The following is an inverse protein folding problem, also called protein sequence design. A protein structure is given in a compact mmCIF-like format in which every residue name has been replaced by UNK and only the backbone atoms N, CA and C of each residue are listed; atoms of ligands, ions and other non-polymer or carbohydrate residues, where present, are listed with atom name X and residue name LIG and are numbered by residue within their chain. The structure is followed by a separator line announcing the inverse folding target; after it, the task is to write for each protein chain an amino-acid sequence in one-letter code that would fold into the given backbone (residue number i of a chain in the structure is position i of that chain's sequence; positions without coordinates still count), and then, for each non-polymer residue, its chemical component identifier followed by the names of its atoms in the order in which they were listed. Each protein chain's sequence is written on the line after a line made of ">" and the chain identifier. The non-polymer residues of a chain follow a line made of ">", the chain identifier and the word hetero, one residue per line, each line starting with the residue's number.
data_IF_923718590263
#
_entry.id   IF_923718590263
#
_cell.length_a   1.000
_cell.length_b   1.000
_cell.length_c   1.000
_cell.angle_alpha   90.00
_cell.angle_beta   90.00
_cell.angle_gamma   90.00
#
_symmetry.space_group_name_H-M   'P 1'
#
loop_
_entity.id
_entity.type
_entity.pdbx_description
1 polymer ?
#
# COMPACT_ATOMS: atom_id res chain seq x y z
N UNK A 1 12.08 0.12 -5.15
CA UNK A 1 11.46 0.89 -6.57
C UNK A 1 13.00 0.90 -8.08
N UNK A 2 12.42 0.28 -8.92
CA UNK A 2 13.50 0.49 -10.11
C UNK A 2 12.70 1.13 -10.84
N UNK A 3 13.45 2.49 -11.77
CA UNK A 3 13.18 3.16 -12.89
C UNK A 3 14.19 2.45 -14.21
N UNK A 4 12.75 2.30 -15.24
CA UNK A 4 13.52 1.71 -16.27
C UNK A 4 12.97 2.54 -17.40
N UNK A 5 13.31 3.09 -18.20
CA UNK A 5 13.35 4.14 -19.67
C UNK A 5 13.28 2.70 -20.86
N UNK A 6 12.00 3.01 -21.48
CA UNK A 6 10.86 2.06 -22.29
C UNK A 6 10.72 2.85 -23.79
N UNK A 7 11.21 3.00 -24.50
CA UNK A 7 11.22 3.86 -25.75
C UNK A 7 10.18 2.94 -26.33
N UNK A 8 9.10 3.53 -26.83
CA UNK A 8 7.56 2.99 -27.48
C UNK A 8 8.51 3.66 -28.96
N UNK A 9 7.99 2.87 -29.89
CA UNK A 9 8.35 3.06 -31.56
C UNK A 9 6.86 3.53 -31.18
N UNK A 10 6.28 4.74 -31.54
CA UNK A 10 4.82 5.50 -32.26
C UNK A 10 5.26 5.42 -33.95
N UNK A 11 3.57 5.71 -34.62
CA UNK A 11 4.03 6.05 -35.90
C UNK A 11 4.37 7.31 -36.18
N UNK A 12 4.39 7.97 -35.35
CA UNK A 12 4.73 9.53 -35.47
C UNK A 12 6.58 9.64 -35.79
N UNK A 13 7.07 10.35 -36.73
CA UNK A 13 8.35 10.28 -36.39
C UNK A 13 8.95 11.00 -35.14
N UNK A 14 8.73 11.32 -33.72
CA UNK A 14 9.26 11.28 -32.68
C UNK A 14 9.00 10.27 -31.57
N UNK A 15 10.48 9.95 -30.98
CA UNK A 15 10.46 9.26 -30.06
C UNK A 15 9.95 9.71 -28.85
N UNK A 16 8.75 8.41 -27.67
CA UNK A 16 8.00 8.93 -26.74
C UNK A 16 9.31 8.54 -26.08
N UNK A 17 9.50 8.48 -25.16
CA UNK A 17 10.26 7.42 -23.60
C UNK A 17 9.32 7.48 -22.44
N UNK A 18 9.17 6.45 -22.45
CA UNK A 18 8.41 6.50 -20.58
C UNK A 18 9.38 5.67 -20.11
N UNK A 19 9.17 6.00 -18.66
CA UNK A 19 10.22 5.53 -17.78
C UNK A 19 9.05 4.48 -16.54
N UNK A 20 9.28 3.43 -16.80
CA UNK A 20 8.03 2.84 -15.94
C UNK A 20 9.09 2.41 -14.42
N UNK A 21 8.05 2.95 -13.40
CA UNK A 21 8.73 2.49 -11.93
C UNK A 21 8.22 1.19 -11.34
N UNK A 22 9.10 0.18 -11.47
CA UNK A 22 8.35 -1.33 -10.65
C UNK A 22 8.64 -1.46 -9.25
N UNK A 23 7.55 -1.82 -8.65
CA UNK A 23 7.34 -1.91 -7.37
C UNK A 23 7.88 -3.41 -7.11
N UNK A 24 8.64 -3.63 -6.44
CA UNK A 24 8.95 -5.48 -6.11
C UNK A 24 9.06 -5.79 -4.70
N UNK A 25 7.81 -6.58 -3.92
CA UNK A 25 7.65 -6.32 -3.19
C UNK A 25 8.36 -8.14 -2.64
N UNK A 26 9.07 -7.66 -1.57
CA UNK A 26 9.98 -8.76 -0.97
C UNK A 26 9.67 -9.85 -0.34
N UNK A 27 8.88 -9.24 1.06
CA UNK A 27 8.92 -9.29 2.75
C UNK A 27 7.54 -8.16 2.66
N UNK A 28 7.11 -8.95 4.16
CA UNK A 28 5.78 -7.77 4.67
C UNK A 28 5.87 -8.35 6.07
N UNK A 29 5.57 -7.40 6.95
CA UNK A 29 5.84 -8.02 8.53
C UNK A 29 3.97 -7.51 8.83
N UNK A 30 3.80 -8.56 9.84
CA UNK A 30 2.57 -8.78 10.26
C UNK A 30 2.86 -7.70 11.62
N UNK A 31 1.54 -6.79 11.50
CA UNK A 31 0.72 -6.52 13.22
C UNK A 31 -0.07 -7.38 13.81
N UNK A 32 -0.43 -7.60 14.56
CA UNK A 32 -0.60 -8.91 15.01
C UNK A 32 -1.99 -7.88 16.17
N UNK A 33 -2.05 -6.89 16.23
CA UNK A 33 -2.42 -6.05 17.18
C UNK A 33 -2.70 -5.00 16.17
N UNK A 34 -4.37 -4.98 15.88
CA UNK A 34 -5.14 -3.22 15.71
C UNK A 34 -4.75 -2.52 16.76
N UNK A 35 -4.32 -1.15 15.87
CA UNK A 35 -3.89 0.22 16.17
C UNK A 35 -2.42 -0.53 17.33
N UNK A 36 -1.78 -1.60 16.79
CA UNK A 36 -0.12 -1.49 17.55
C UNK A 36 0.55 -0.02 16.90
N UNK A 37 1.06 0.72 15.84
CA UNK A 37 1.33 1.87 15.94
C UNK A 37 0.77 3.22 15.66
N UNK A 38 -0.85 2.86 15.88
CA UNK A 38 -1.28 4.35 15.51
C UNK A 38 -2.68 4.20 16.33
N UNK A 39 -3.24 5.80 16.37
CA UNK A 39 -4.55 5.83 17.15
C UNK A 39 -5.35 5.63 16.62
N UNK A 40 -6.64 5.66 17.01
CA UNK A 40 -8.03 6.30 16.14
C UNK A 40 -8.15 7.07 16.04
N UNK A 41 -7.84 8.26 15.59
CA UNK A 41 -7.46 9.55 15.05
C UNK A 41 -6.61 9.39 13.79
N UNK A 42 -5.77 8.41 13.44
CA UNK A 42 -4.80 7.54 12.38
C UNK A 42 -3.40 8.63 12.80
N UNK A 43 -3.23 9.06 14.00
CA UNK A 43 -1.94 9.63 14.54
C UNK A 43 -0.96 8.60 14.52
N UNK A 44 0.07 8.06 14.25
CA UNK A 44 1.33 7.57 14.96
C UNK A 44 1.94 7.46 16.09
N UNK A 45 2.20 6.54 17.04
CA UNK A 45 3.18 5.86 17.83
C UNK A 45 4.62 5.40 16.94
N UNK A 46 5.18 6.83 16.50
CA UNK A 46 6.56 6.49 16.63
C UNK A 46 7.33 5.55 17.03
N UNK A 47 7.61 5.34 18.29
CA UNK A 47 8.12 4.52 19.12
C UNK A 47 7.57 3.03 18.84
N UNK A 48 6.34 2.97 18.74
CA UNK A 48 5.78 1.95 18.65
C UNK A 48 5.93 0.93 17.20
N UNK A 49 5.73 2.25 16.31
CA UNK A 49 6.52 1.59 14.86
C UNK A 49 7.75 1.22 14.99
N UNK A 50 8.98 1.87 15.14
CA UNK A 50 10.22 1.88 15.64
C UNK A 50 10.68 0.59 16.06
N UNK A 51 9.86 0.09 17.32
CA UNK A 51 10.07 -1.35 17.61
C UNK A 51 9.52 -2.41 16.46
N UNK A 52 8.36 -1.90 15.94
CA UNK A 52 8.18 -3.35 14.56
C UNK A 52 9.23 -3.05 13.65
N UNK A 53 9.67 -1.85 13.08
CA UNK A 53 10.62 -2.01 12.30
C UNK A 53 11.81 -2.60 12.15
N UNK A 54 12.16 -2.38 13.68
CA UNK A 54 13.66 -2.68 14.49
C UNK A 54 14.11 -3.60 14.03
N UNK A 55 14.02 -4.81 13.31
CA UNK A 55 14.58 -5.62 12.47
C UNK A 55 14.81 -5.41 10.85
N UNK A 56 14.26 -4.70 10.61
CA UNK A 56 14.40 -4.34 9.33
C UNK A 56 15.38 -3.40 8.18
N UNK A 57 16.29 -4.41 7.78
CA UNK A 57 17.62 -3.63 6.61
C UNK A 57 17.26 -3.17 5.55
N UNK A 58 15.90 -3.30 4.75
CA UNK A 58 15.77 -2.72 3.65
C UNK A 58 14.49 -1.27 4.09
N UNK A 59 14.21 -0.63 2.94
CA UNK A 59 13.04 0.48 3.14
C UNK A 59 11.74 -0.54 2.90
N UNK A 60 10.70 0.57 3.57
CA UNK A 60 9.73 -0.09 3.75
C UNK A 60 9.07 0.76 2.53
N UNK A 61 8.89 0.11 1.28
CA UNK A 61 7.67 0.23 0.22
C UNK A 61 6.41 0.89 0.24
N UNK A 62 5.86 0.07 1.39
CA UNK A 62 4.47 -0.07 1.70
C UNK A 62 3.50 -0.59 2.87
N UNK A 63 2.65 -0.17 3.02
CA UNK A 63 1.73 -1.12 4.24
C UNK A 63 1.05 -1.56 3.60
N UNK A 64 -0.12 -2.42 4.54
CA UNK A 64 -1.02 -3.54 3.83
C UNK A 64 -2.09 -3.74 4.58
N UNK A 65 -3.20 -3.95 4.11
CA UNK A 65 -4.37 -4.15 5.59
C UNK A 65 -5.70 -5.29 4.87
N UNK A 66 -6.26 -6.11 5.79
CA UNK A 66 -7.00 -7.25 5.49
C UNK A 66 -8.43 -6.37 5.70
N UNK A 67 -9.48 -6.71 4.93
CA UNK A 67 -10.53 -6.35 5.54
C UNK A 67 -11.56 -7.81 5.09
N UNK A 68 -13.11 -7.57 5.93
CA UNK A 68 -13.84 -8.68 5.49
C UNK A 68 -14.96 -8.16 5.00
N UNK A 69 -15.88 -8.19 3.95
CA UNK A 69 -17.52 -7.64 3.70
C UNK A 69 -17.26 -6.12 3.53
N UNK A 70 -15.86 -5.94 3.10
CA UNK A 70 -16.54 -4.17 2.61
C UNK A 70 -15.80 -4.00 1.35
N UNK A 71 -16.04 -2.75 0.58
CA UNK A 71 -15.95 -2.69 -0.70
C UNK A 71 -14.32 -2.14 -0.87
N UNK A 72 -13.49 -1.98 -1.81
CA UNK A 72 -12.09 -2.19 -1.83
C UNK A 72 -12.25 -0.67 -2.41
N UNK A 73 -12.21 0.26 -1.54
CA UNK A 73 -11.67 1.60 -1.38
C UNK A 73 -10.98 2.45 -0.20
N UNK A 74 -10.68 3.01 0.03
CA UNK A 74 -9.60 3.56 1.31
C UNK A 74 -10.43 4.29 2.16
N UNK A 75 -11.09 4.07 3.25
CA UNK A 75 -11.56 4.82 4.10
C UNK A 75 -10.41 6.24 5.10
N UNK A 76 -10.87 6.72 5.27
CA UNK A 76 -11.11 8.36 5.99
C UNK A 76 -10.06 8.20 6.59
N UNK A 77 -9.84 7.04 7.57
CA UNK A 77 -8.39 6.71 8.49
C UNK A 77 -7.22 6.27 7.49
N UNK A 78 -7.51 5.34 6.92
CA UNK A 78 -6.56 4.61 5.90
C UNK A 78 -5.61 5.90 5.10
N UNK A 79 -6.83 6.76 5.03
CA UNK A 79 -5.71 8.13 3.87
C UNK A 79 -4.78 8.91 4.75
N UNK A 80 -5.53 8.93 6.24
CA UNK A 80 -5.06 10.20 6.64
C UNK A 80 -3.48 9.23 7.30
N UNK A 81 -3.41 8.09 7.75
CA UNK A 81 -2.41 6.92 8.67
C UNK A 81 -1.77 6.95 7.12
N UNK A 82 -1.90 6.78 5.94
CA UNK A 82 -0.74 6.57 4.78
C UNK A 82 -0.03 8.11 4.70
N UNK A 83 -0.98 8.91 4.49
CA UNK A 83 -0.40 10.72 4.66
C UNK A 83 1.10 10.11 6.07
N UNK A 84 0.89 10.20 7.11
CA UNK A 84 1.40 10.40 8.10
C UNK A 84 2.27 8.87 8.51
N UNK A 85 2.15 8.20 7.62
CA UNK A 85 3.32 6.95 7.33
C UNK A 85 4.44 7.62 6.17
N UNK A 86 4.25 8.57 5.41
CA UNK A 86 4.73 8.84 3.76
C UNK A 86 5.83 9.75 4.49
N UNK A 87 5.43 11.04 5.43
CA UNK A 87 5.80 12.21 5.91
C UNK A 87 6.74 11.19 7.07
N UNK A 88 6.20 10.45 7.99
CA UNK A 88 7.42 9.71 9.23
C UNK A 88 8.53 9.53 8.54
N UNK A 89 7.96 8.44 7.04
CA UNK A 89 8.96 7.49 6.40
C UNK A 89 9.94 8.11 5.38
N UNK A 90 9.62 9.57 5.36
CA UNK A 90 10.56 10.18 4.10
C UNK A 90 10.07 9.22 2.71
N UNK A 91 9.30 8.82 2.63
CA UNK A 91 8.85 7.97 1.60
C UNK A 91 7.46 8.65 0.71
N UNK A 92 7.38 9.75 -0.27
CA UNK A 92 6.35 9.78 -1.44
C UNK A 92 5.60 8.33 -1.92
N UNK A 93 6.43 7.89 -2.36
CA UNK A 93 6.08 7.20 -3.23
C UNK A 93 5.48 5.55 -2.54
N UNK A 94 4.82 5.73 -1.21
CA UNK A 94 4.71 4.51 -0.45
C UNK A 94 3.43 4.33 -1.02
N UNK A 95 3.21 2.62 -0.77
CA UNK A 95 1.62 2.36 -1.82
C UNK A 95 0.94 1.50 -0.59
N UNK A 96 -0.19 1.57 -0.72
CA UNK A 96 -1.17 0.72 0.25
C UNK A 96 -2.00 -0.37 -0.43
N UNK A 97 -1.39 -1.68 0.24
CA UNK A 97 -2.41 -2.81 -0.60
C UNK A 97 -3.25 -3.15 0.14
N UNK A 98 -4.60 -3.21 -0.44
CA UNK A 98 -5.96 -3.51 0.28
C UNK A 98 -6.39 -4.76 -0.31
N UNK A 99 -6.89 -6.10 0.50
CA UNK A 99 -7.30 -6.69 0.05
C UNK A 99 -8.91 -6.94 1.44
N UNK A 100 -9.38 -7.64 0.37
CA UNK A 100 -11.02 -7.76 1.25
C UNK A 100 -11.64 -9.09 0.75
N UNK A 101 -11.95 -9.73 2.12
CA UNK A 101 -12.34 -10.78 1.46
C UNK A 101 -13.96 -10.99 1.73
N UNK A 102 -14.36 -11.60 0.81
CA UNK A 102 -15.87 -11.51 0.61
C UNK A 102 -16.69 -13.27 0.43
N UNK A 103 -18.13 -13.52 1.32
CA UNK A 103 -18.72 -14.54 0.89
C UNK A 103 -18.99 -14.27 -0.29
N UNK A 104 -19.13 -14.78 -1.48
CA UNK A 104 -20.24 -14.48 -2.55
C UNK A 104 -21.77 -15.30 -2.71
N UNK A 105 -21.82 -16.04 -1.97
CA UNK A 105 -23.54 -17.35 -2.23
C UNK A 105 -23.17 -17.09 -0.71
N UNK A 106 -24.91 -17.49 -0.68
CA UNK A 106 -25.16 -17.37 1.04
C UNK A 106 -25.12 -18.70 1.63
N UNK A 107 -25.08 -19.88 0.71
CA UNK A 107 -24.31 -20.94 1.57
C UNK A 107 -22.87 -20.85 1.46
N UNK A 108 -21.98 -19.74 2.02
CA UNK A 108 -20.86 -20.01 2.11
C UNK A 108 -19.79 -20.64 1.40
N UNK A 109 -20.36 -21.02 -0.11
CA UNK A 109 -19.91 -21.97 -0.27
C UNK A 109 -18.69 -21.89 -1.70
N UNK A 110 -19.03 -20.47 -2.04
CA UNK A 110 -18.04 -19.58 -2.80
C UNK A 110 -17.52 -18.63 -1.83
N UNK A 111 -16.28 -18.28 -2.06
CA UNK A 111 -14.97 -16.88 -1.54
C UNK A 111 -14.81 -16.35 -2.76
N UNK A 112 -14.23 -15.31 -2.33
CA UNK A 112 -13.42 -13.93 -2.99
C UNK A 112 -12.39 -13.23 -2.38
N UNK A 113 -11.46 -13.28 -2.86
CA UNK A 113 -10.45 -12.49 -2.16
C UNK A 113 -10.15 -11.74 -3.41
N UNK A 114 -10.73 -10.03 -3.05
CA UNK A 114 -10.28 -8.93 -4.04
C UNK A 114 -9.36 -8.24 -3.07
N UNK A 115 -8.20 -7.65 -3.97
CA UNK A 115 -6.92 -6.84 -3.40
C UNK A 115 -6.53 -5.87 -4.78
N UNK A 116 -6.24 -4.43 -4.13
CA UNK A 116 -6.00 -3.46 -5.14
C UNK A 116 -4.83 -2.56 -4.55
N UNK A 117 -3.73 -2.48 -5.14
CA UNK A 117 -2.89 -1.49 -4.62
C UNK A 117 -2.79 -0.10 -5.17
N UNK A 118 -3.21 0.53 -4.11
CA UNK A 118 -3.29 2.45 -4.19
C UNK A 118 -2.31 3.02 -3.90
N UNK A 119 -1.96 4.41 -4.89
CA UNK A 119 -0.75 4.75 -4.54
C UNK A 119 -1.58 6.28 -4.69
N UNK A 120 -1.85 7.03 -3.39
CA UNK A 120 -3.12 7.83 -3.64
C UNK A 120 -1.80 9.21 -3.73
N UNK A 121 -2.29 9.52 -4.91
CA UNK A 121 -1.03 10.76 -5.33
C UNK A 121 -1.71 11.81 -4.59
N UNK A 122 -1.57 13.40 -4.43
CA UNK A 122 -1.95 14.61 -3.97
C UNK A 122 -2.35 15.08 -4.81
N UNK A 123 -4.06 15.01 -5.07
CA UNK A 123 -5.17 15.49 -6.03
C UNK A 123 -5.22 17.20 -5.48
#
# INVERSE_FOLDING_TARGET
>A
VKGEAKNSITDSQMDDVEVVYTIDIQKHLPCYQLFSFYNSAGELNELALKKILSGCKKSVIGWYKFRRNTDQTMTFRERLLHKNLQSHLSNQGLVFLLLTSSVMTESCSTYRLEHALHRPQEG
#
